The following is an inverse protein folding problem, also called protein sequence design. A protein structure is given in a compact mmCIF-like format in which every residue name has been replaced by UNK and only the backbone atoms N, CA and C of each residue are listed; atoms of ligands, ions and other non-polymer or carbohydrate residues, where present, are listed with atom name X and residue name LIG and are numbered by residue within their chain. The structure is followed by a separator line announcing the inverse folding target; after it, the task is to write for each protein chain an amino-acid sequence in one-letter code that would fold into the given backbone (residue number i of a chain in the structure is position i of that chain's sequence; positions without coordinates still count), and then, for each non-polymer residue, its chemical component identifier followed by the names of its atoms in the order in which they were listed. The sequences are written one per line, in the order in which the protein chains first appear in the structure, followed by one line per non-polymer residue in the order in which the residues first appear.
data_IF_965909081273
#
_entry.id   IF_965909081273
#
_cell.length_a   1.000
_cell.length_b   1.000
_cell.length_c   1.000
_cell.angle_alpha   90.00
_cell.angle_beta   90.00
_cell.angle_gamma   90.00
#
_symmetry.space_group_name_H-M   'P 1'
#
loop_
_entity.id
_entity.type
_entity.pdbx_description
1 polymer ?
#
# COMPACT_ATOMS: atom_id res chain seq x y z
N UNK A 1 -5.81 -13.48 5.95
CA UNK A 1 -5.65 -13.67 4.90
C UNK A 1 -7.06 -14.15 3.63
N UNK A 2 -6.71 -13.51 2.56
CA UNK A 2 -8.38 -13.73 1.71
C UNK A 2 -8.37 -15.18 1.19
N UNK A 3 -9.46 -15.77 1.06
CA UNK A 3 -9.80 -16.84 0.48
C UNK A 3 -9.75 -16.81 -1.12
N UNK A 4 -9.44 -17.66 -2.09
CA UNK A 4 -9.36 -17.87 -3.13
C UNK A 4 -10.75 -17.49 -3.92
N UNK A 5 -11.01 -17.00 -4.69
CA UNK A 5 -12.82 -16.41 -5.28
C UNK A 5 -12.87 -17.47 -6.32
N UNK A 6 -11.54 -18.53 -6.74
CA UNK A 6 -12.27 -19.64 -7.92
C UNK A 6 -12.24 -20.80 -7.11
N UNK A 7 -11.38 -21.40 -6.37
CA UNK A 7 -11.56 -22.56 -5.85
C UNK A 7 -12.69 -22.94 -4.21
N UNK A 8 -12.40 -21.53 -3.61
CA UNK A 8 -13.37 -21.80 -2.56
C UNK A 8 -12.62 -22.05 -1.42
N UNK A 9 -11.51 -23.42 -1.42
CA UNK A 9 -11.11 -24.22 -1.09
C UNK A 9 -10.13 -23.88 0.10
N UNK A 10 -8.76 -22.96 -0.51
CA UNK A 10 -7.74 -22.23 -0.10
C UNK A 10 -7.65 -20.75 -0.25
N UNK A 11 -6.52 -20.55 0.55
CA UNK A 11 -6.30 -19.04 0.70
C UNK A 11 -5.28 -18.30 -0.26
N UNK A 12 -5.57 -17.39 -0.53
CA UNK A 12 -4.51 -16.35 -1.41
C UNK A 12 -3.28 -15.89 -0.39
N UNK A 13 -2.26 -16.50 -1.10
CA UNK A 13 -0.55 -16.08 -0.66
C UNK A 13 -0.29 -14.97 -1.51
N UNK A 14 0.65 -14.18 -1.14
CA UNK A 14 1.45 -12.77 -1.55
C UNK A 14 2.50 -13.39 -2.48
N UNK A 15 2.60 -13.06 -3.34
CA UNK A 15 3.36 -13.64 -4.21
C UNK A 15 5.30 -13.15 -3.60
N UNK A 16 6.35 -13.64 -3.92
CA UNK A 16 7.63 -13.20 -3.21
C UNK A 16 7.84 -11.90 -3.88
N UNK A 17 7.60 -11.64 -4.93
CA UNK A 17 7.71 -10.66 -5.77
C UNK A 17 6.34 -9.95 -6.38
N UNK A 18 6.14 -8.90 -6.77
CA UNK A 18 5.28 -7.39 -7.03
C UNK A 18 5.28 -6.32 -7.14
N UNK A 19 3.90 -5.86 -7.73
CA UNK A 19 4.06 -4.62 -7.62
C UNK A 19 3.02 -4.35 -6.20
N UNK A 20 3.21 -2.99 -5.62
CA UNK A 20 2.50 -2.41 -4.05
C UNK A 20 1.97 -0.93 -5.16
N UNK A 21 0.59 -1.14 -4.86
CA UNK A 21 0.03 0.19 -5.48
C UNK A 21 -0.30 0.90 -3.56
N UNK A 22 0.05 1.79 -4.45
CA UNK A 22 -0.42 2.98 -2.85
C UNK A 22 -1.41 4.27 -3.70
N UNK A 23 -2.35 4.72 -2.64
CA UNK A 23 -3.42 5.66 -3.15
C UNK A 23 -3.63 6.09 -1.68
N UNK A 24 -3.87 7.50 -1.69
CA UNK A 24 -4.05 8.66 -0.41
C UNK A 24 -5.40 9.34 -0.59
N UNK A 25 -6.29 9.40 -0.27
CA UNK A 25 -7.73 10.02 -0.30
C UNK A 25 -8.15 9.70 -1.56
N UNK A 26 -7.85 8.64 -2.10
CA UNK A 26 -8.54 8.14 -3.39
C UNK A 26 -7.65 8.66 -4.55
N UNK A 27 -6.29 9.77 -4.26
CA UNK A 27 -5.88 10.17 -5.61
C UNK A 27 -4.08 9.42 -5.07
N UNK A 28 -3.66 9.39 -6.56
CA UNK A 28 -2.35 8.76 -6.73
C UNK A 28 -1.96 9.13 -8.07
N UNK A 29 -0.40 9.81 -7.70
CA UNK A 29 0.00 10.42 -8.76
C UNK A 29 0.62 9.27 -9.37
N UNK A 30 0.83 9.69 -10.92
CA UNK A 30 1.22 8.35 -12.05
C UNK A 30 2.49 7.38 -11.48
N UNK A 31 3.16 8.07 -10.45
CA UNK A 31 3.69 7.07 -10.27
C UNK A 31 3.48 6.53 -8.73
N UNK A 32 2.32 5.99 -8.80
CA UNK A 32 1.38 4.87 -7.36
C UNK A 32 2.11 3.84 -6.88
N UNK A 33 3.01 3.34 -8.01
CA UNK A 33 3.57 1.84 -8.18
C UNK A 33 5.22 1.46 -7.37
N UNK A 34 5.45 0.75 -6.74
CA UNK A 34 6.68 0.42 -6.08
C UNK A 34 6.77 -1.32 -6.58
N UNK A 35 7.64 -1.74 -6.76
CA UNK A 35 8.42 -3.12 -7.19
C UNK A 35 8.52 -3.45 -5.68
N UNK A 36 8.47 -4.72 -4.98
CA UNK A 36 8.57 -5.45 -4.23
C UNK A 36 9.33 -6.60 -4.33
N UNK A 37 10.76 -7.25 -3.73
CA UNK A 37 10.81 -8.65 -3.33
C UNK A 37 11.35 -9.32 -2.37
N UNK A 38 10.38 -9.68 -1.75
CA UNK A 38 10.71 -10.10 -0.14
C UNK A 38 11.74 -11.02 -0.05
N UNK A 39 12.17 -11.89 -1.27
CA UNK A 39 13.68 -12.72 -1.44
C UNK A 39 14.72 -12.25 -1.23
N UNK A 40 15.12 -10.94 -1.98
CA UNK A 40 16.01 -10.10 -2.12
C UNK A 40 15.68 -8.76 -1.01
N UNK A 41 14.84 -8.34 -0.70
CA UNK A 41 14.86 -7.42 0.43
C UNK A 41 13.90 -7.76 1.65
N UNK A 42 15.48 -6.95 2.76
CA UNK A 42 14.19 -6.79 3.90
C UNK A 42 12.75 -6.19 4.19
N UNK A 43 11.93 -6.39 5.29
CA UNK A 43 11.31 -5.50 5.16
C UNK A 43 11.55 -4.52 5.55
N UNK A 44 12.26 -3.61 6.55
CA UNK A 44 12.59 -2.60 6.27
C UNK A 44 13.51 -1.76 5.12
N UNK A 45 13.85 -2.40 4.33
CA UNK A 45 13.90 -1.92 2.85
C UNK A 45 12.93 -1.80 1.89
N UNK A 46 12.04 -2.92 2.01
CA UNK A 46 10.94 -2.38 1.65
C UNK A 46 9.74 -1.42 2.09
N UNK A 47 9.62 -1.15 3.67
CA UNK A 47 9.76 -0.31 4.10
C UNK A 47 9.85 1.31 3.85
N UNK A 48 11.44 1.24 3.39
CA UNK A 48 12.47 2.31 3.16
C UNK A 48 11.86 2.76 1.77
N UNK A 49 11.24 2.21 1.06
CA UNK A 49 10.50 2.17 -0.80
C UNK A 49 9.85 2.60 -0.27
N UNK A 50 8.53 2.19 0.22
CA UNK A 50 7.33 2.89 1.05
C UNK A 50 7.62 4.25 1.07
N UNK A 51 8.11 4.82 2.50
CA UNK A 51 8.83 6.23 2.66
C UNK A 51 9.00 6.84 1.29
N UNK A 52 9.53 6.49 0.60
CA UNK A 52 10.03 7.56 -0.31
C UNK A 52 8.90 7.82 -1.23
N UNK A 53 8.06 6.61 -1.41
CA UNK A 53 6.78 6.70 -2.28
C UNK A 53 5.98 7.92 -1.81
N UNK A 54 5.72 7.69 -0.21
CA UNK A 54 4.75 8.20 0.32
C UNK A 54 5.53 10.04 0.66
N UNK A 55 6.71 10.36 0.63
CA UNK A 55 7.16 11.33 0.72
C UNK A 55 6.77 11.92 -1.22
N UNK A 56 7.23 11.26 -1.95
CA UNK A 56 7.00 11.84 -3.43
C UNK A 56 5.79 12.40 -3.08
N UNK A 57 4.33 11.76 -2.65
CA UNK A 57 3.24 11.54 -3.04
C UNK A 57 2.93 12.91 -2.23
N UNK A 58 3.58 13.20 -0.93
CA UNK A 58 3.20 14.31 -0.07
C UNK A 58 4.16 15.89 -0.53
N UNK A 59 5.08 15.75 -0.96
CA UNK A 59 5.58 16.79 -2.05
C UNK A 59 5.34 17.16 -3.10
N UNK A 60 4.55 16.08 -3.78
CA UNK A 60 3.05 16.65 -4.89
C UNK A 60 2.15 16.76 -4.01
N UNK A 61 1.37 16.32 -3.34
CA UNK A 61 0.06 17.59 -2.49
C UNK A 61 0.70 18.07 -1.90
N UNK A 62 1.74 18.45 -1.57
CA UNK A 62 2.37 20.40 -1.00
C UNK A 62 1.79 20.98 -1.64
N UNK A 63 2.07 20.65 -3.17
CA UNK A 63 2.10 21.97 -4.22
C UNK A 63 0.27 22.32 -4.44
N UNK A 64 -0.14 21.59 -3.76
CA UNK A 64 -1.88 22.10 -3.98
C UNK A 64 -2.31 23.17 -3.07
N UNK A 65 -3.20 24.01 -3.81
CA UNK A 65 -3.45 25.25 -2.86
C UNK A 65 -4.68 25.33 -2.04
N UNK A 66 -5.82 23.62 -2.44
CA UNK A 66 -6.61 23.57 -1.29
C UNK A 66 -6.31 21.89 -1.39
N UNK A 67 -5.88 22.16 -0.07
CA UNK A 67 -5.31 20.55 0.35
C UNK A 67 -6.29 20.24 1.09
N UNK A 68 -7.15 18.90 0.89
CA UNK A 68 -7.99 18.30 1.86
C UNK A 68 -6.76 17.38 3.21
N UNK A 69 -7.31 17.09 4.18
CA UNK A 69 -6.66 16.89 5.15
C UNK A 69 -6.77 15.19 4.20
N UNK A 70 -5.27 14.61 5.11
CA UNK A 70 -5.45 12.92 4.55
C UNK A 70 -6.17 11.87 5.67
N UNK A 71 -7.21 11.55 5.14
CA UNK A 71 -8.49 11.14 5.74
C UNK A 71 -8.35 9.21 5.50
N UNK A 72 -7.90 8.96 4.19
CA UNK A 72 -7.49 7.33 4.30
C UNK A 72 -6.11 7.13 3.49
N UNK A 73 -5.54 6.34 3.48
CA UNK A 73 -4.57 5.60 2.19
C UNK A 73 -4.91 4.05 2.42
N UNK A 74 -4.41 3.37 1.15
CA UNK A 74 -4.92 2.01 0.53
C UNK A 74 -3.38 1.73 0.05
N UNK A 75 -2.67 0.42 0.58
CA UNK A 75 -1.90 -0.24 0.12
C UNK A 75 -2.04 -2.04 -0.82
N UNK A 76 -2.31 -1.81 -1.77
CA UNK A 76 -2.65 -3.19 -2.50
C UNK A 76 -1.74 -3.85 -3.41
N UNK A 77 -2.12 -4.79 -3.55
CA UNK A 77 -1.23 -5.83 -4.78
C UNK A 77 -2.38 -6.99 -5.63
N UNK A 78 -1.90 -6.76 -6.72
CA UNK A 78 -3.05 -8.19 -7.71
C UNK A 78 -1.63 -8.86 -7.01
N UNK A 79 -0.71 -8.96 -6.98
CA UNK A 79 0.02 -9.90 -7.27
C UNK A 79 -0.02 -11.53 -6.16
N UNK A 80 -1.10 -11.81 -6.21
CA UNK A 80 -1.62 -13.11 -5.09
C UNK A 80 -1.56 -14.14 -5.83
N UNK A 81 -1.16 -15.76 -5.74
CA UNK A 81 -1.40 -16.64 -5.90
C UNK A 81 -2.02 -17.40 -5.11
N UNK A 82 -2.88 -18.07 -5.72
CA UNK A 82 -3.71 -19.22 -4.84
C UNK A 82 -2.57 -20.76 -4.83
N UNK A 83 -2.65 -21.64 -3.58
CA UNK A 83 -1.64 -22.48 -3.21
C UNK A 83 -2.08 -23.43 -4.45
N UNK A 84 -3.34 -23.97 -4.60
CA UNK A 84 -3.62 -24.66 -6.08
C UNK A 84 -3.69 -24.29 -7.60
N UNK A 85 -2.73 -22.65 -7.82
CA UNK A 85 -2.22 -22.36 -8.62
C UNK A 85 -3.52 -22.01 -9.68
N UNK A 86 -4.24 -21.52 -9.19
CA UNK A 86 -5.84 -21.17 -10.07
C UNK A 86 -5.33 -19.77 -10.36
N UNK A 87 -6.18 -19.43 -12.20
CA UNK A 87 -5.73 -18.27 -12.36
C UNK A 87 -6.65 -16.93 -11.94
N UNK A 88 -6.39 -16.25 -10.84
CA UNK A 88 -7.16 -15.57 -10.43
C UNK A 88 -7.15 -14.42 -11.22
N UNK A 89 -8.00 -13.73 -11.76
CA UNK A 89 -8.71 -12.55 -12.30
C UNK A 89 -7.57 -11.31 -11.93
N UNK A 90 -6.79 -10.65 -13.02
CA UNK A 90 -5.97 -9.37 -12.27
C UNK A 90 -6.66 -8.31 -11.75
N UNK A 91 -8.58 -8.10 -11.72
CA UNK A 91 -9.07 -7.43 -11.01
C UNK A 91 -9.04 -7.68 -9.52
N UNK A 92 -9.03 -8.40 -9.02
CA UNK A 92 -8.78 -8.73 -7.37
C UNK A 92 -7.21 -7.98 -6.87
N UNK A 93 -7.57 -6.91 -6.29
CA UNK A 93 -6.58 -6.53 -5.53
C UNK A 93 -6.48 -6.67 -3.87
N UNK A 94 -5.10 -7.17 -3.52
CA UNK A 94 -5.82 -7.34 -1.97
C UNK A 94 -4.62 -6.14 -0.86
N UNK A 95 -5.55 -6.25 0.34
CA UNK A 95 -4.65 -5.52 1.32
C UNK A 95 -3.34 -5.86 1.49
N UNK A 96 -2.05 -5.34 1.66
CA UNK A 96 -0.70 -5.99 1.86
C UNK A 96 -0.38 -5.05 3.20
N UNK A 97 -1.04 -4.27 3.86
CA UNK A 97 -1.06 -4.13 5.36
C UNK A 97 -0.96 -5.45 6.39
N UNK A 98 -0.29 -5.24 6.91
CA UNK A 98 -0.59 -6.40 8.44
C UNK A 98 0.23 -8.11 7.85
N UNK A 99 0.23 -7.81 6.13
CA UNK A 99 1.22 -8.76 5.54
C UNK A 99 2.96 -8.66 5.53
N UNK A 100 2.96 -7.58 5.09
CA UNK A 100 4.26 -7.17 4.36
C UNK A 100 4.64 -6.37 5.35
N UNK A 101 3.99 -5.15 5.62
CA UNK A 101 4.09 -4.11 6.28
C UNK A 101 2.99 -3.61 7.44
N UNK A 102 3.25 -3.21 8.82
CA UNK A 102 2.17 -3.02 9.54
C UNK A 102 1.04 -2.02 9.39
N UNK A 103 0.27 -1.67 9.71
CA UNK A 103 -0.57 -0.82 9.63
C UNK A 103 0.19 0.89 10.88
N UNK A 104 0.27 0.49 11.52
CA UNK A 104 0.95 1.42 12.52
C UNK A 104 2.46 2.06 12.12
N UNK A 105 3.17 1.33 10.99
CA UNK A 105 4.23 1.62 10.93
C UNK A 105 4.04 2.79 9.41
N UNK A 106 3.03 2.37 8.90
CA UNK A 106 2.90 3.27 7.34
C UNK A 106 1.97 4.73 8.36
N UNK A 107 1.38 4.75 9.43
CA UNK A 107 0.24 5.70 10.01
C UNK A 107 2.05 6.97 10.17
N UNK A 108 2.77 6.26 11.08
CA UNK A 108 4.12 6.62 12.03
C UNK A 108 4.14 7.49 10.31
N UNK A 109 4.56 6.65 9.09
CA UNK A 109 5.10 7.68 8.41
C UNK A 109 4.37 8.65 7.49
N UNK A 110 3.52 8.16 7.48
CA UNK A 110 2.54 9.36 7.00
C UNK A 110 2.43 10.53 7.97
N UNK A 111 2.39 10.03 9.17
CA UNK A 111 2.30 11.55 10.33
C UNK A 111 3.53 12.18 9.56
N UNK A 112 4.79 11.79 10.22
CA UNK A 112 5.50 12.21 9.93
C UNK A 112 6.01 13.38 8.98
N UNK A 113 5.95 12.82 7.80
CA UNK A 113 5.45 13.26 6.70
C UNK A 113 4.88 14.35 6.54
N UNK A 114 3.55 14.32 6.66
CA UNK A 114 2.59 15.26 6.47
C UNK A 114 2.80 16.60 7.51
N UNK A 115 3.64 16.22 8.15
CA UNK A 115 3.91 16.93 9.50
C UNK A 115 4.94 18.17 9.21
N UNK A 116 6.58 17.17 8.60
CA UNK A 116 7.40 17.75 7.73
C UNK A 116 6.19 18.65 6.22
N UNK A 117 6.24 18.33 5.36
CA UNK A 117 5.17 18.83 4.52
C UNK A 117 4.06 20.39 4.69
N UNK A 118 3.53 20.42 6.20
CA UNK A 118 2.24 20.71 6.47
C UNK A 118 1.31 20.35 6.03
N UNK A 119 0.75 19.44 5.99
CA UNK A 119 -0.66 18.80 5.48
C UNK A 119 -1.21 18.06 6.55
N UNK A 120 -2.79 18.45 6.80
CA UNK A 120 -3.45 18.00 7.99
C UNK A 120 -3.77 16.58 7.46
N UNK A 121 -3.65 15.86 9.08
CA UNK A 121 -3.71 14.29 8.42
C UNK A 121 -4.81 14.11 9.74
N UNK A 122 -5.93 13.52 9.37
CA UNK A 122 -7.38 13.04 10.04
C UNK A 122 -7.51 11.47 9.51
N UNK A 123 -6.92 10.91 9.67
CA UNK A 123 -7.17 9.36 9.15
C UNK A 123 -8.51 8.75 10.29
N UNK A 124 -9.28 8.13 9.45
CA UNK A 124 -10.74 7.65 9.65
C UNK A 124 -10.08 6.79 10.30
N UNK A 125 -10.35 5.86 11.66
CA UNK A 125 -9.86 5.27 12.05
C UNK A 125 -10.93 3.77 11.69
N UNK A 126 -10.60 2.92 10.36
CA UNK A 126 -10.86 1.97 9.80
C UNK A 126 -10.77 0.64 10.93
N UNK A 127 -11.83 0.83 11.98
CA UNK A 127 -12.43 -0.51 12.78
C UNK A 127 -12.49 -1.93 12.01
#
# INVERSE_FOLDING_TARGET
MPYCPVCFSDTMSLSPHGVIHLTINGKSKQSRQFLYNITKETKEEIAQNLEAKIEEFMVWFSSFQNKEPIRNYQLFSADYRCENGCKTNKVNRFSIIGELISGNKVEEIIHRLAKKYSIDVKLDVTE
#
